data_IF_867239364115
#
_entry.id   IF_867239364115
#
_cell.length_a   1.000
_cell.length_b   1.000
_cell.length_c   1.000
_cell.angle_alpha   90.00
_cell.angle_beta   90.00
_cell.angle_gamma   90.00
#
_symmetry.space_group_name_H-M   'P 1'
#
loop_
_entity.id
_entity.type
_entity.pdbx_description
1 polymer ?
#
# COMPACT_ATOMS: atom_id res chain seq x y z
N UNK A 1 6.53 6.96 -17.47
CA UNK A 1 6.68 6.28 -16.09
C UNK A 1 7.79 5.69 -15.57
N UNK A 2 8.70 6.55 -14.37
CA UNK A 2 10.18 5.53 -14.11
C UNK A 2 9.78 4.48 -13.46
N UNK A 3 11.04 3.54 -13.66
CA UNK A 3 10.73 2.22 -13.18
C UNK A 3 10.96 1.71 -12.02
N UNK A 4 11.20 2.82 -10.87
CA UNK A 4 11.11 3.38 -9.57
C UNK A 4 9.04 3.46 -9.05
N UNK A 5 8.77 4.52 -9.77
CA UNK A 5 7.22 4.99 -10.01
C UNK A 5 6.54 3.55 -9.96
N UNK A 6 7.19 2.54 -10.88
CA UNK A 6 6.06 1.24 -11.59
C UNK A 6 6.21 0.25 -9.91
N UNK A 7 7.71 0.57 -10.09
CA UNK A 7 7.75 -0.58 -8.32
C UNK A 7 6.54 0.09 -7.25
N UNK A 8 6.77 1.36 -7.00
CA UNK A 8 5.76 1.45 -6.20
C UNK A 8 4.44 1.00 -6.31
N UNK A 9 3.60 1.69 -7.35
CA UNK A 9 2.61 1.40 -7.68
C UNK A 9 2.23 -0.41 -7.64
N UNK A 10 2.72 -1.07 -7.99
CA UNK A 10 2.95 -2.64 -7.21
C UNK A 10 2.60 -2.76 -6.16
N UNK A 11 4.21 -2.51 -5.57
CA UNK A 11 3.90 -2.69 -3.81
C UNK A 11 2.80 -2.28 -3.22
N UNK A 12 2.40 -1.28 -3.84
CA UNK A 12 0.83 -0.85 -3.71
C UNK A 12 -0.04 -1.37 -3.88
N UNK A 13 -0.23 -2.03 -4.78
CA UNK A 13 -1.38 -2.82 -5.12
C UNK A 13 -1.32 -4.36 -4.25
N UNK A 14 -0.10 -4.39 -4.10
CA UNK A 14 0.27 -6.13 -2.89
C UNK A 14 0.26 -5.58 -1.85
N UNK A 15 -0.09 -4.26 -1.02
CA UNK A 15 -0.16 -3.60 0.21
C UNK A 15 -2.04 -3.80 -0.06
N UNK A 16 -2.68 -2.87 -0.77
CA UNK A 16 -3.94 -3.30 -0.60
C UNK A 16 -4.82 -4.43 -1.03
N UNK A 17 -4.21 -5.30 -1.85
CA UNK A 17 -4.93 -6.91 -1.38
C UNK A 17 -4.44 -7.84 -0.44
N UNK A 18 -3.10 -7.11 0.18
CA UNK A 18 -2.89 -8.08 1.70
C UNK A 18 -3.74 -7.56 2.99
N UNK A 19 -4.38 -6.14 2.86
CA UNK A 19 -5.21 -5.86 3.60
C UNK A 19 -6.61 -6.21 3.55
N UNK A 20 -6.90 -6.45 2.34
CA UNK A 20 -8.52 -6.90 1.91
C UNK A 20 -8.82 -8.47 2.67
N UNK A 21 -7.15 -9.20 1.92
CA UNK A 21 -7.18 -10.78 2.61
C UNK A 21 -7.51 -10.93 4.25
N UNK A 22 -6.39 -9.85 4.66
CA UNK A 22 -6.91 -9.98 5.96
C UNK A 22 -7.86 -9.56 6.65
N UNK A 23 -8.70 -8.50 6.14
CA UNK A 23 -10.15 -8.61 6.65
C UNK A 23 -11.00 -9.11 6.35
N UNK A 24 -10.98 -9.83 5.68
CA UNK A 24 -11.72 -11.20 5.16
C UNK A 24 -11.31 -12.35 5.73
N UNK A 25 -10.45 -12.70 6.49
CA UNK A 25 -10.40 -13.68 8.00
C UNK A 25 -11.37 -13.59 8.30
N UNK A 26 -11.97 -15.15 9.03
CA UNK A 26 -12.97 -15.06 9.82
C UNK A 26 -12.04 -14.55 11.40
N UNK A 27 -11.11 -14.74 11.54
CA UNK A 27 -10.28 -13.82 12.76
C UNK A 27 -9.14 -12.62 12.20
N UNK A 28 -9.80 -11.27 11.85
CA UNK A 28 -9.11 -10.39 11.14
C UNK A 28 -8.11 -9.75 12.62
N UNK A 29 -6.64 -10.21 12.35
CA UNK A 29 -5.68 -9.52 12.93
C UNK A 29 -5.63 -7.33 13.05
N UNK A 30 -6.81 -6.65 14.02
CA UNK A 30 -6.52 -5.56 14.16
C UNK A 30 -5.14 -4.61 13.98
N UNK A 31 -4.20 -5.51 14.37
CA UNK A 31 -2.84 -4.90 14.76
C UNK A 31 -2.28 -4.70 13.11
N UNK A 32 -2.26 -5.96 12.85
CA UNK A 32 -1.55 -6.02 11.40
C UNK A 32 -2.27 -5.24 9.95
N UNK A 33 -3.58 -5.24 10.21
CA UNK A 33 -4.35 -4.48 9.35
C UNK A 33 -4.32 -2.61 9.14
N UNK A 34 -4.07 -2.53 10.60
CA UNK A 34 -3.40 -1.32 10.78
C UNK A 34 -1.86 -0.83 10.63
N UNK A 35 -1.39 -2.06 10.88
CA UNK A 35 0.40 -1.69 10.23
C UNK A 35 -0.29 -1.97 8.89
N UNK A 36 -0.73 -2.52 8.31
CA UNK A 36 -0.58 -2.54 6.44
C UNK A 36 -1.04 -0.86 6.25
N UNK A 37 -2.48 -1.01 6.30
CA UNK A 37 -2.96 0.77 6.60
C UNK A 37 -2.12 1.49 6.81
N UNK A 38 -0.54 1.73 7.92
CA UNK A 38 0.19 2.75 7.75
C UNK A 38 0.97 2.51 6.85
N UNK A 39 1.20 1.72 6.19
CA UNK A 39 2.75 0.93 4.70
C UNK A 39 1.81 1.59 3.84
N UNK A 40 0.26 1.52 3.13
CA UNK A 40 -0.25 1.67 2.59
C UNK A 40 -0.20 3.30 2.44
N UNK A 41 -0.33 3.95 3.47
CA UNK A 41 -0.18 5.46 3.67
C UNK A 41 0.89 6.52 3.23
N UNK A 42 1.90 5.52 3.31
CA UNK A 42 3.29 6.21 3.34
C UNK A 42 3.55 6.02 1.90
N UNK A 43 3.11 4.84 1.16
CA UNK A 43 3.48 4.27 -0.17
C UNK A 43 2.40 5.41 -1.08
N UNK A 44 1.46 5.33 -0.70
CA UNK A 44 0.40 6.64 -1.54
C UNK A 44 1.13 7.87 -1.38
N UNK A 45 2.07 8.29 -0.10
CA UNK A 45 2.37 9.77 -0.26
C UNK A 45 3.56 9.99 -1.08
N UNK A 46 4.67 8.57 -1.00
CA UNK A 46 5.36 8.52 -1.89
C UNK A 46 5.16 8.80 -3.63
N UNK A 47 4.21 8.10 -3.99
CA UNK A 47 3.74 7.71 -5.30
C UNK A 47 3.37 8.96 -5.73
N UNK A 48 2.47 9.72 -4.77
CA UNK A 48 1.87 10.69 -5.48
C UNK A 48 3.06 12.13 -5.36
N UNK A 49 3.85 12.28 -4.09
CA UNK A 49 5.20 13.16 -4.55
C UNK A 49 5.89 12.79 -5.68
N UNK A 50 6.31 11.85 -6.23
CA UNK A 50 6.89 11.23 -7.17
C UNK A 50 5.82 11.51 -8.71
N UNK A 51 4.90 11.42 -9.02
CA UNK A 51 3.67 11.94 -9.81
C UNK A 51 3.85 13.41 -10.13
N UNK A 52 3.84 14.01 -8.67
CA UNK A 52 3.49 15.50 -8.74
C UNK A 52 5.03 16.37 -9.12
N UNK A 53 6.38 15.37 -8.69
CA UNK A 53 7.60 15.96 -9.21
C UNK A 53 7.62 16.35 -10.69
N UNK A 54 8.07 17.35 -11.13
CA UNK A 54 8.33 17.85 -12.24
C UNK A 54 9.68 17.10 -13.00
#
# INVERSE_FOLDING_TARGET
MTPLLKALKNRYSLIERKIELETKMPQPDPLRIMELKRIKMQMRDQITWMERSP
#
